data_IF_760742942951
#
_entry.id   IF_760742942951
#
_cell.length_a   1.000
_cell.length_b   1.000
_cell.length_c   1.000
_cell.angle_alpha   90.00
_cell.angle_beta   90.00
_cell.angle_gamma   90.00
#
_symmetry.space_group_name_H-M   'P 1'
#
loop_
_entity.id
_entity.type
_entity.pdbx_description
1 polymer ?
#
# COMPACT_ATOMS: atom_id res chain seq x y z
N UNK A 1 8.31 -62.83 39.63
CA UNK A 1 9.93 -62.04 39.28
C UNK A 1 8.98 -60.40 39.34
N UNK A 2 10.25 -60.06 40.51
CA UNK A 2 10.22 -58.91 41.16
C UNK A 2 10.33 -57.79 40.76
N UNK A 3 9.58 -56.99 40.08
CA UNK A 3 9.82 -55.85 39.50
C UNK A 3 10.64 -54.61 40.22
N UNK A 4 11.93 -54.15 40.25
CA UNK A 4 12.72 -53.22 40.54
C UNK A 4 11.61 -51.88 40.11
N UNK A 5 10.80 -50.98 41.15
CA UNK A 5 10.51 -49.77 40.59
C UNK A 5 11.85 -48.77 41.00
N UNK A 6 12.16 -48.57 39.61
CA UNK A 6 13.62 -47.20 39.62
C UNK A 6 12.95 -46.01 40.23
N UNK A 7 13.12 -45.03 41.10
CA UNK A 7 12.40 -44.06 41.41
C UNK A 7 13.64 -43.40 41.14
N UNK A 8 12.71 -42.11 40.32
CA UNK A 8 13.70 -40.86 40.09
C UNK A 8 14.47 -40.46 41.74
N UNK A 9 15.68 -39.96 41.28
CA UNK A 9 16.83 -39.31 42.33
C UNK A 9 16.45 -37.42 41.68
N UNK A 10 16.47 -36.55 43.07
CA UNK A 10 16.32 -34.82 43.19
C UNK A 10 17.38 -34.68 42.08
N UNK A 11 18.31 -34.86 41.91
CA UNK A 11 19.18 -34.44 41.24
C UNK A 11 18.79 -34.61 39.52
N UNK A 12 18.04 -36.04 39.35
CA UNK A 12 17.91 -36.36 37.75
C UNK A 12 16.67 -34.99 37.73
N UNK A 13 15.96 -34.69 38.57
CA UNK A 13 14.86 -33.55 38.11
C UNK A 13 15.16 -32.24 38.44
N UNK A 14 16.77 -31.94 39.19
CA UNK A 14 16.97 -30.82 38.56
C UNK A 14 17.68 -30.35 37.60
N UNK A 15 18.60 -31.25 37.45
CA UNK A 15 19.25 -31.10 35.82
C UNK A 15 18.37 -31.25 34.56
N UNK A 16 17.30 -31.93 34.40
CA UNK A 16 16.18 -31.97 33.83
C UNK A 16 15.49 -30.54 33.41
N UNK A 17 15.25 -29.65 34.59
CA UNK A 17 14.33 -28.56 34.40
C UNK A 17 15.20 -27.63 34.24
N UNK A 18 16.97 -27.79 34.74
CA UNK A 18 17.42 -26.65 34.19
C UNK A 18 18.02 -26.76 32.83
N UNK A 19 18.46 -27.75 32.29
CA UNK A 19 18.11 -28.35 30.42
C UNK A 19 17.02 -27.82 29.89
N UNK A 20 16.02 -27.76 30.33
CA UNK A 20 14.69 -27.55 29.87
C UNK A 20 14.68 -25.98 29.47
N UNK A 21 15.47 -25.56 30.77
CA UNK A 21 15.23 -23.75 30.45
C UNK A 21 16.23 -23.19 29.84
N UNK A 22 17.48 -23.95 29.63
CA UNK A 22 18.34 -23.55 28.73
C UNK A 22 17.77 -23.62 26.91
N UNK A 23 16.94 -24.85 27.27
CA UNK A 23 16.69 -25.18 25.44
C UNK A 23 15.53 -24.15 25.65
N UNK A 24 14.98 -23.72 25.97
CA UNK A 24 13.40 -23.41 25.95
C UNK A 24 14.04 -21.48 26.02
N UNK A 25 15.31 -20.76 26.56
CA UNK A 25 15.51 -19.84 25.79
C UNK A 25 16.51 -19.25 24.70
N UNK A 26 16.93 -20.74 23.92
CA UNK A 26 18.01 -20.76 22.77
C UNK A 26 16.52 -21.09 21.49
N UNK A 27 15.34 -21.60 21.83
CA UNK A 27 14.54 -21.77 20.78
C UNK A 27 13.45 -20.50 20.62
N UNK A 28 13.26 -19.55 21.86
CA UNK A 28 13.09 -18.21 21.63
C UNK A 28 13.57 -17.28 21.00
N UNK A 29 14.73 -17.62 21.17
CA UNK A 29 15.66 -16.61 20.43
C UNK A 29 15.89 -16.56 18.75
N UNK A 30 16.27 -18.27 18.57
CA UNK A 30 15.80 -18.23 16.96
C UNK A 30 14.41 -18.47 16.49
N UNK A 31 13.39 -18.51 16.77
CA UNK A 31 12.15 -18.26 16.46
C UNK A 31 11.80 -17.25 15.59
N UNK A 32 12.25 -15.92 16.21
CA UNK A 32 12.07 -14.31 15.96
C UNK A 32 10.36 -13.93 16.21
N UNK A 33 9.88 -13.93 17.11
CA UNK A 33 8.79 -13.89 17.25
C UNK A 33 7.83 -12.84 16.85
N UNK A 34 8.86 -11.46 16.44
CA UNK A 34 8.08 -10.26 15.88
C UNK A 34 7.74 -10.58 14.16
N UNK A 35 8.77 -11.32 13.36
CA UNK A 35 8.81 -11.70 12.18
C UNK A 35 7.13 -12.57 12.25
N UNK A 36 7.30 -13.32 12.81
CA UNK A 36 5.85 -13.97 12.77
C UNK A 36 4.66 -13.95 13.30
N UNK A 37 4.67 -12.95 14.16
CA UNK A 37 3.30 -12.05 14.31
C UNK A 37 3.31 -10.59 13.43
N UNK A 38 4.39 -10.62 12.35
CA UNK A 38 4.22 -9.50 11.32
C UNK A 38 3.25 -10.02 10.15
N UNK A 39 3.81 -11.62 10.12
CA UNK A 39 3.63 -12.59 8.87
C UNK A 39 1.96 -12.60 9.00
N UNK A 40 1.57 -13.02 9.97
CA UNK A 40 0.14 -13.41 10.67
C UNK A 40 -0.91 -12.01 10.70
N UNK A 41 -0.75 -10.93 10.93
CA UNK A 41 -0.68 -9.47 10.37
C UNK A 41 -0.81 -9.42 8.95
N UNK A 42 -0.07 -9.35 7.93
CA UNK A 42 -0.20 -9.25 7.11
C UNK A 42 -1.14 -10.46 6.17
N UNK A 43 -1.52 -11.28 6.34
CA UNK A 43 -2.02 -12.55 6.46
C UNK A 43 -3.45 -12.15 6.30
N UNK A 44 -3.67 -11.30 7.45
CA UNK A 44 -5.10 -10.49 8.01
C UNK A 44 -5.31 -9.50 7.31
N UNK A 45 -4.36 -8.80 6.92
CA UNK A 45 -4.57 -7.83 5.61
C UNK A 45 -5.00 -8.19 4.40
N UNK A 46 -4.32 -9.09 4.14
CA UNK A 46 -4.61 -9.61 2.94
C UNK A 46 -5.75 -10.28 2.23
N UNK A 47 -6.31 -10.69 3.64
CA UNK A 47 -7.74 -11.30 3.75
C UNK A 47 -8.90 -9.94 3.93
N UNK A 48 -8.57 -8.90 4.56
CA UNK A 48 -9.27 -7.68 4.83
C UNK A 48 -9.28 -6.92 2.80
N UNK A 49 -8.16 -6.52 2.95
CA UNK A 49 -7.98 -6.40 1.67
C UNK A 49 -9.00 -6.56 0.45
N UNK A 50 -9.21 -8.12 0.05
CA UNK A 50 -9.75 -8.91 -0.41
C UNK A 50 -11.35 -8.39 -0.14
N UNK A 51 -11.72 -8.64 0.97
CA UNK A 51 -13.04 -8.29 1.75
C UNK A 51 -13.64 -6.99 0.82
N UNK A 52 -12.58 -5.68 1.28
CA UNK A 52 -12.97 -4.38 0.80
C UNK A 52 -12.90 -4.18 -0.67
N UNK A 53 -12.26 -4.94 -1.00
CA UNK A 53 -12.41 -4.77 -2.81
C UNK A 53 -13.57 -5.78 -3.32
N UNK A 54 -14.12 -6.91 -2.81
CA UNK A 54 -15.08 -7.87 -3.21
C UNK A 54 -16.43 -6.76 -3.32
N UNK A 55 -16.47 -6.53 -1.86
CA UNK A 55 -17.46 -5.75 -1.37
C UNK A 55 -17.74 -4.14 -2.28
N UNK A 56 -16.27 -3.32 -2.58
CA UNK A 56 -16.37 -2.59 -3.61
C UNK A 56 -17.02 -2.85 -5.40
N UNK A 57 -16.61 -4.05 -5.54
CA UNK A 57 -16.79 -5.04 -7.00
C UNK A 57 -18.00 -5.35 -6.50
N UNK A 58 -18.87 -6.24 -5.97
CA UNK A 58 -20.30 -6.19 -6.01
C UNK A 58 -21.10 -5.10 -5.63
N UNK A 59 -21.25 -3.82 -5.39
CA UNK A 59 -21.85 -2.91 -4.90
C UNK A 59 -22.03 -2.38 -6.57
N UNK A 60 -20.39 -2.35 -7.53
CA UNK A 60 -20.27 -2.05 -8.93
C UNK A 60 -21.52 -2.57 -9.85
N UNK A 61 -21.44 -3.79 -9.41
CA UNK A 61 -22.40 -4.55 -10.63
C UNK A 61 -23.58 -4.44 -10.37
N UNK A 62 -24.08 -4.34 -8.37
CA UNK A 62 -25.42 -4.25 -8.16
C UNK A 62 -26.31 -2.06 -9.25
N UNK A 63 -25.13 -1.69 -8.84
CA UNK A 63 -25.47 -0.01 -9.42
C UNK A 63 -24.87 0.09 -10.47
N UNK A 64 -25.17 -1.15 -11.75
CA UNK A 64 -25.15 -0.96 -12.91
C UNK A 64 -23.52 -0.22 -13.41
N UNK A 65 -22.38 -0.49 -12.54
CA UNK A 65 -21.59 -0.06 -13.16
C UNK A 65 -20.91 1.35 -12.46
N UNK A 66 -21.92 1.59 -11.68
CA UNK A 66 -21.35 2.62 -10.80
C UNK A 66 -20.44 2.59 -9.35
N UNK A 67 -19.51 3.45 -9.29
CA UNK A 67 -18.54 3.56 -8.05
C UNK A 67 -19.56 3.39 -6.23
N UNK A 68 -18.68 3.11 -5.68
CA UNK A 68 -19.24 4.18 -4.10
C UNK A 68 -19.26 5.47 -4.53
N UNK A 69 -20.15 6.13 -3.79
CA UNK A 69 -20.24 7.79 -4.09
C UNK A 69 -18.89 8.69 -3.96
N UNK A 70 -18.20 8.15 -3.05
CA UNK A 70 -16.95 8.68 -2.41
C UNK A 70 -15.83 8.02 -3.97
N UNK A 71 -15.82 7.10 -3.70
CA UNK A 71 -14.50 6.62 -4.89
C UNK A 71 -14.94 6.98 -6.06
N UNK A 72 -16.17 6.96 -6.51
CA UNK A 72 -17.03 7.93 -8.01
C UNK A 72 -16.46 9.35 -7.88
N UNK A 73 -16.07 9.86 -6.84
CA UNK A 73 -15.89 11.51 -6.49
C UNK A 73 -14.43 11.44 -6.94
N UNK A 74 -13.42 10.67 -6.64
CA UNK A 74 -12.36 10.55 -6.51
C UNK A 74 -12.05 10.83 -8.16
N UNK A 75 -10.87 11.75 -7.84
CA UNK A 75 -9.73 11.72 -9.07
C UNK A 75 -9.47 10.67 -10.06
N UNK A 76 -9.60 10.78 -11.32
CA UNK A 76 -8.67 9.69 -12.02
C UNK A 76 -7.19 9.41 -11.53
N UNK A 77 -7.03 8.64 -11.22
CA UNK A 77 -5.18 8.43 -10.65
C UNK A 77 -5.02 8.83 -9.25
N UNK A 78 -5.86 8.79 -8.54
CA UNK A 78 -5.74 8.98 -7.37
C UNK A 78 -5.39 7.97 -6.11
N UNK A 79 -4.99 7.96 -5.05
CA UNK A 79 -5.72 6.84 -3.54
C UNK A 79 -6.03 7.97 -2.68
N UNK A 80 -6.12 7.40 -1.95
CA UNK A 80 -7.03 7.98 -0.95
C UNK A 80 -6.96 6.45 0.06
N UNK A 81 -6.90 6.91 1.68
CA UNK A 81 -7.17 6.19 2.75
C UNK A 81 -9.04 6.28 2.83
N UNK A 82 -8.96 4.74 3.34
CA UNK A 82 -10.81 4.24 3.52
C UNK A 82 -10.82 5.03 5.33
N UNK A 83 -11.84 5.52 5.28
CA UNK A 83 -12.20 5.84 6.77
C UNK A 83 -12.94 4.47 7.65
N UNK A 84 -12.52 4.78 8.94
CA UNK A 84 -12.70 3.71 9.93
C UNK A 84 -13.91 3.74 10.09
N UNK A 85 -14.56 2.50 9.96
CA UNK A 85 -16.19 1.85 10.17
C UNK A 85 -16.89 2.93 10.72
N UNK A 86 -17.75 3.41 10.12
CA UNK A 86 -18.88 5.16 10.63
C UNK A 86 -17.81 5.56 10.60
N UNK A 87 -16.99 6.16 10.43
CA UNK A 87 -15.84 7.60 10.55
C UNK A 87 -16.30 8.10 9.45
N UNK A 88 -16.70 9.94 9.42
CA UNK A 88 -16.48 10.80 8.34
C UNK A 88 -15.72 11.53 8.31
N UNK A 89 -14.55 11.25 7.89
CA UNK A 89 -13.22 12.51 8.22
C UNK A 89 -12.74 13.09 6.88
N UNK A 90 -12.55 14.43 6.43
CA UNK A 90 -12.15 14.90 5.43
C UNK A 90 -10.19 14.21 4.83
N UNK A 91 -9.94 13.25 6.04
CA UNK A 91 -8.39 13.38 5.61
C UNK A 91 -8.70 11.60 5.24
N UNK A 92 -9.80 11.24 4.87
CA UNK A 92 -10.43 9.52 4.14
C UNK A 92 -11.23 9.61 3.23
N UNK A 93 -11.34 9.10 3.02
CA UNK A 93 -13.21 8.25 2.56
C UNK A 93 -13.89 7.56 3.08
N UNK A 94 -15.05 7.89 3.27
CA UNK A 94 -16.05 6.99 3.90
C UNK A 94 -16.82 5.97 2.97
N UNK A 95 -16.94 4.74 3.23
CA UNK A 95 -16.80 3.43 2.66
C UNK A 95 -18.49 3.10 3.25
N UNK A 96 -18.85 3.19 4.34
CA UNK A 96 -19.57 2.80 5.32
C UNK A 96 -20.64 3.02 4.84
N UNK A 97 -21.11 4.27 4.43
CA UNK A 97 -22.29 4.74 3.94
C UNK A 97 -23.15 3.75 2.56
N UNK A 98 -22.20 3.34 1.25
CA UNK A 98 -22.61 2.74 0.38
C UNK A 98 -22.29 1.45 0.81
N UNK A 99 -21.36 0.56 1.36
CA UNK A 99 -21.29 -0.74 1.87
C UNK A 99 -21.38 -1.17 2.58
N UNK A 100 -21.78 -0.80 3.93
CA UNK A 100 -22.02 -1.37 5.12
C UNK A 100 -23.31 -0.83 5.56
N UNK A 101 -24.09 -1.75 5.90
CA UNK A 101 -24.22 -3.41 6.16
C UNK A 101 -24.08 -4.29 4.83
N UNK A 102 -24.37 -3.83 4.04
CA UNK A 102 -25.61 -4.79 2.44
C UNK A 102 -24.27 -5.77 1.78
N UNK A 103 -22.92 -4.92 1.65
CA UNK A 103 -21.85 -5.61 1.18
C UNK A 103 -20.64 -6.23 1.82
N UNK A 104 -20.70 -5.51 2.87
CA UNK A 104 -19.68 -5.80 4.28
C UNK A 104 -20.37 -5.78 5.52
N UNK A 105 -20.32 -6.59 6.50
CA UNK A 105 -20.99 -6.21 7.86
C UNK A 105 -20.19 -5.16 8.45
N UNK A 106 -18.80 -4.41 7.85
CA UNK A 106 -18.32 -3.03 8.77
C UNK A 106 -17.09 -3.00 8.06
N UNK A 107 -16.46 -2.24 7.62
CA UNK A 107 -15.48 -1.81 7.25
C UNK A 107 -14.49 -2.38 7.77
N UNK A 108 -13.16 -3.50 7.43
CA UNK A 108 -12.21 -3.49 8.23
C UNK A 108 -11.12 -2.90 8.40
N UNK A 109 -10.46 -2.78 9.46
CA UNK A 109 -9.35 -1.76 10.02
C UNK A 109 -8.09 -2.86 10.65
N UNK A 110 -7.28 -1.99 9.66
CA UNK A 110 -5.59 -2.73 10.24
C UNK A 110 -5.50 -2.96 11.54
N UNK A 111 -4.69 -4.42 11.74
CA UNK A 111 -4.67 -4.66 13.71
C UNK A 111 -4.01 -3.29 14.24
N UNK A 112 -3.45 -2.84 13.69
CA UNK A 112 -2.09 -1.31 13.90
C UNK A 112 -2.87 -0.34 13.54
N UNK A 113 -4.09 0.14 13.03
CA UNK A 113 -4.69 1.57 12.62
C UNK A 113 -4.60 2.39 13.83
N UNK A 114 -4.74 3.54 13.41
CA UNK A 114 -5.08 4.34 14.93
C UNK A 114 -5.43 5.92 14.43
N UNK A 115 -6.64 6.37 14.93
CA UNK A 115 -7.36 7.32 14.56
C UNK A 115 -9.11 7.71 13.62
N UNK A 116 -8.58 7.94 12.29
CA UNK A 116 -9.90 7.74 11.71
C UNK A 116 -9.83 7.15 10.79
N UNK A 117 -8.53 6.92 10.46
CA UNK A 117 -8.20 5.65 9.11
C UNK A 117 -8.25 4.84 9.22
N UNK A 118 -8.91 3.42 8.10
CA UNK A 118 -8.78 1.87 8.62
C UNK A 118 -7.22 1.10 8.08
N UNK A 119 -6.40 2.31 7.49
CA UNK A 119 -5.27 1.66 7.19
C UNK A 119 -5.07 1.06 5.61
N UNK A 120 -6.40 1.33 5.15
CA UNK A 120 -6.88 0.08 4.03
C UNK A 120 -6.54 1.57 2.83
N UNK A 121 -6.30 1.49 1.90
CA UNK A 121 -6.30 2.50 0.76
C UNK A 121 -7.39 1.96 -0.01
N UNK A 122 -7.95 2.74 -1.10
CA UNK A 122 -8.77 2.73 -2.16
C UNK A 122 -7.84 3.28 -3.31
N UNK A 123 -7.43 2.83 -4.73
CA UNK A 123 -7.03 3.62 -5.52
C UNK A 123 -7.82 3.16 -6.85
N UNK A 124 -7.63 4.65 -7.28
CA UNK A 124 -8.59 4.39 -8.25
C UNK A 124 -7.75 4.72 -9.90
N UNK A 125 -7.96 3.77 -10.55
CA UNK A 125 -7.16 4.29 -12.28
C UNK A 125 -7.94 4.05 -13.22
N UNK A 126 -8.56 5.71 -13.65
CA UNK A 126 -9.62 5.69 -14.62
C UNK A 126 -10.79 5.22 -13.95
N UNK A 127 -11.42 3.85 -14.66
CA UNK A 127 -12.58 3.41 -13.79
C UNK A 127 -12.47 2.60 -13.62
N UNK A 128 -10.91 1.65 -13.44
CA UNK A 128 -10.27 0.64 -12.14
C UNK A 128 -10.33 0.97 -10.79
N UNK A 129 -10.77 0.19 -9.94
CA UNK A 129 -10.71 0.26 -8.53
C UNK A 129 -9.62 -1.09 -8.41
N UNK A 130 -8.70 -0.39 -6.88
CA UNK A 130 -8.09 -1.73 -6.47
C UNK A 130 -7.82 -0.74 -5.27
N UNK A 131 -7.84 -1.84 -4.13
CA UNK A 131 -7.73 -1.87 -2.65
C UNK A 131 -6.64 -2.55 -2.34
N UNK A 132 -5.38 -1.68 -1.40
CA UNK A 132 -4.21 -1.83 -0.91
C UNK A 132 -4.38 -1.49 0.65
N UNK A 133 -3.07 -2.44 1.29
CA UNK A 133 -2.92 -2.19 2.78
C UNK A 133 -2.10 -1.07 2.62
N UNK A 134 -1.78 0.31 3.24
CA UNK A 134 -0.66 1.22 3.72
C UNK A 134 0.19 0.82 4.22
N UNK A 135 0.16 -0.28 5.04
CA UNK A 135 1.06 -1.04 6.13
C UNK A 135 1.23 -2.19 5.21
N UNK A 136 2.92 -2.55 5.08
CA UNK A 136 3.31 -4.25 4.58
C UNK A 136 4.66 -4.05 5.79
N UNK A 137 4.74 -5.61 6.88
CA UNK A 137 5.26 -5.38 7.55
C UNK A 137 6.67 -7.35 7.20
N UNK A 138 6.18 -8.02 6.73
CA UNK A 138 6.91 -8.96 6.22
C UNK A 138 6.86 -9.24 4.78
N UNK A 139 5.91 -9.08 4.15
CA UNK A 139 5.93 -9.42 2.62
C UNK A 139 7.13 -8.18 2.07
N UNK A 140 7.70 -8.43 0.95
CA UNK A 140 8.69 -7.96 0.06
C UNK A 140 7.41 -7.33 -0.89
N UNK A 141 6.28 -7.59 -1.34
CA UNK A 141 4.91 -7.19 -2.19
C UNK A 141 4.19 -6.81 -1.44
N UNK A 142 3.15 -5.33 -2.07
CA UNK A 142 2.17 -5.09 -1.85
C UNK A 142 1.00 -5.38 -1.42
N UNK A 143 0.22 -5.56 -0.20
CA UNK A 143 -0.92 -6.52 0.08
C UNK A 143 -2.10 -5.60 -0.74
N UNK A 144 -2.71 -6.15 -2.07
CA UNK A 144 -3.43 -5.98 -2.46
C UNK A 144 -4.19 -6.25 -3.28
N UNK A 145 -5.74 -6.10 -4.10
CA UNK A 145 -6.69 -6.81 -4.45
C UNK A 145 -7.47 -5.65 -5.70
N UNK A 146 -7.19 -6.37 -6.72
CA UNK A 146 -7.59 -5.64 -7.98
C UNK A 146 -7.29 -5.81 -8.91
N UNK A 147 -6.96 -4.72 -10.13
CA UNK A 147 -5.97 -4.44 -11.13
C UNK A 147 -4.59 -4.74 -10.46
N UNK A 148 -3.72 -5.04 -11.68
CA UNK A 148 -1.84 -4.83 -11.40
C UNK A 148 -1.69 -3.49 -12.07
N UNK A 149 -1.36 -2.81 -11.15
CA UNK A 149 -0.17 -1.79 -11.62
C UNK A 149 1.55 -1.99 -11.75
N UNK A 150 1.83 -1.60 -12.98
CA UNK A 150 3.05 -1.61 -13.14
C UNK A 150 4.07 -0.39 -12.50
N UNK A 151 3.33 0.33 -12.54
CA UNK A 151 3.92 1.89 -12.18
C UNK A 151 3.96 1.63 -10.66
N UNK A 152 5.45 1.95 -10.06
CA UNK A 152 5.46 1.68 -8.79
C UNK A 152 4.86 2.78 -7.77
N UNK A 153 3.81 4.34 -8.01
CA UNK A 153 3.63 4.65 -7.21
C UNK A 153 1.96 4.48 -7.10
N UNK A 154 1.69 3.57 -8.11
CA UNK A 154 0.35 2.68 -7.40
C UNK A 154 0.72 1.82 -6.95
N UNK A 155 1.87 1.14 -6.69
CA UNK A 155 1.88 0.15 -5.35
C UNK A 155 2.41 0.72 -4.38
N UNK A 156 2.51 1.98 -4.33
CA UNK A 156 3.29 2.79 -3.17
C UNK A 156 2.27 4.16 -2.82
N UNK A 157 0.52 4.40 -2.57
CA UNK A 157 -0.05 5.00 -2.97
C UNK A 157 0.10 6.73 -2.17
N UNK A 158 1.22 6.47 -1.31
CA UNK A 158 1.57 7.87 -0.21
C UNK A 158 3.08 7.92 0.14
N UNK A 159 3.69 7.48 -1.20
CA UNK A 159 4.95 8.31 -1.34
C UNK A 159 4.65 9.56 -1.24
N UNK A 160 5.94 10.41 0.27
CA UNK A 160 5.52 11.72 0.55
C UNK A 160 6.34 12.90 -0.54
N UNK A 161 7.28 12.13 -1.49
CA UNK A 161 7.67 12.74 -2.18
C UNK A 161 7.65 11.89 -3.61
N UNK A 162 7.57 11.45 -4.62
CA UNK A 162 8.46 11.10 -6.09
C UNK A 162 8.96 11.90 -6.99
N UNK A 163 10.26 11.90 -7.13
CA UNK A 163 11.01 12.62 -8.62
C UNK A 163 10.97 11.36 -9.70
N UNK A 164 10.86 11.54 -11.10
CA UNK A 164 11.44 10.79 -11.80
C UNK A 164 11.58 11.13 -13.11
N UNK A 165 12.10 10.92 -14.22
CA UNK A 165 12.26 10.94 -15.66
C UNK A 165 11.27 10.20 -16.03
N UNK A 166 10.83 9.06 -15.87
CA UNK A 166 9.69 7.83 -16.30
C UNK A 166 8.27 8.19 -14.98
N UNK A 167 7.47 8.68 -15.49
CA UNK A 167 5.93 8.38 -15.18
C UNK A 167 6.01 7.12 -14.03
N UNK A 168 6.04 7.28 -12.95
CA UNK A 168 5.70 6.48 -11.74
C UNK A 168 4.25 6.30 -11.58
N UNK A 169 3.24 6.60 -11.98
CA UNK A 169 2.13 6.60 -11.67
C UNK A 169 1.08 6.57 -12.68
N UNK A 170 0.67 5.60 -12.93
CA UNK A 170 -0.11 5.82 -14.26
C UNK A 170 -0.57 6.52 -14.90
N UNK A 171 -1.60 7.31 -14.43
CA UNK A 171 -2.11 8.66 -14.63
C UNK A 171 -2.02 9.54 -13.69
N UNK A 172 -0.52 10.21 -13.34
CA UNK A 172 -0.20 11.50 -13.24
C UNK A 172 -0.22 12.20 -14.25
N UNK A 173 -0.71 12.68 -14.14
CA UNK A 173 -1.03 13.77 -15.81
C UNK A 173 0.23 15.32 -15.98
N UNK A 174 1.06 15.45 -14.47
CA UNK A 174 1.87 16.31 -14.41
C UNK A 174 2.61 16.53 -15.49
N UNK A 175 3.95 17.49 -15.21
CA UNK A 175 5.42 17.54 -16.28
C UNK A 175 5.96 16.91 -15.36
N UNK A 176 7.27 15.96 -16.12
CA UNK A 176 8.05 15.54 -15.38
C UNK A 176 9.01 16.53 -14.75
N UNK A 177 9.31 18.18 -15.81
CA UNK A 177 10.13 18.75 -15.04
C UNK A 177 10.23 19.79 -15.46
N UNK A 178 10.13 21.11 -15.26
CA UNK A 178 10.62 22.48 -15.83
C UNK A 178 11.79 22.63 -16.24
N UNK A 179 11.97 22.69 -17.81
CA UNK A 179 13.12 23.35 -17.70
C UNK A 179 13.71 24.78 -18.18
N UNK A 180 15.07 25.32 -18.19
CA UNK A 180 14.93 26.90 -18.06
C UNK A 180 16.18 27.05 -19.48
N UNK A 181 16.12 27.92 -20.75
CA UNK A 181 16.66 27.91 -22.06
C UNK A 181 17.60 29.11 -20.76
N UNK A 182 18.86 28.91 -21.39
CA UNK A 182 19.97 29.92 -21.30
C UNK A 182 20.43 30.96 -21.92
N UNK A 183 19.47 31.10 -23.02
CA UNK A 183 19.56 32.49 -23.92
C UNK A 183 18.75 33.68 -23.34
N UNK A 184 17.73 33.24 -22.77
CA UNK A 184 16.38 34.16 -22.77
C UNK A 184 15.58 33.90 -21.56
N UNK A 185 16.22 33.19 -20.46
CA UNK A 185 15.64 32.54 -18.98
C UNK A 185 14.02 32.08 -19.37
N UNK A 186 13.82 31.90 -20.30
CA UNK A 186 12.20 30.88 -20.69
C UNK A 186 12.01 29.90 -19.79
N UNK A 187 11.31 29.53 -19.56
CA UNK A 187 11.14 28.06 -18.91
C UNK A 187 9.65 27.07 -19.61
N UNK A 188 10.30 26.15 -19.68
CA UNK A 188 8.91 24.78 -20.37
C UNK A 188 8.81 23.78 -19.10
N UNK A 189 7.52 23.71 -19.39
CA UNK A 189 6.81 22.18 -18.78
C UNK A 189 7.38 21.06 -19.74
N UNK A 190 8.22 19.86 -19.47
CA UNK A 190 8.41 18.94 -20.13
C UNK A 190 7.37 17.77 -19.46
N UNK A 191 6.80 16.83 -20.45
CA UNK A 191 5.41 16.28 -19.79
C UNK A 191 5.74 15.04 -20.07
N UNK A 192 5.14 13.63 -19.67
CA UNK A 192 5.56 12.05 -19.85
C UNK A 192 5.25 12.13 -21.99
N UNK A 193 5.93 11.12 -22.63
CA UNK A 193 5.32 10.29 -23.56
C UNK A 193 3.82 9.61 -23.58
N UNK A 194 3.37 8.96 -24.39
CA UNK A 194 2.56 8.13 -24.60
C UNK A 194 2.75 7.16 -23.64
N UNK A 195 4.26 6.57 -23.84
CA UNK A 195 5.06 5.63 -22.82
C UNK A 195 4.98 5.46 -21.37
N UNK A 196 4.72 6.69 -20.88
CA UNK A 196 5.34 7.27 -19.94
C UNK A 196 6.73 7.55 -19.62
N UNK A 197 6.96 7.67 -20.92
CA UNK A 197 9.20 8.18 -20.67
C UNK A 197 8.95 9.81 -21.35
N UNK A 198 10.08 11.02 -20.82
CA UNK A 198 9.78 12.35 -20.39
C UNK A 198 9.99 12.51 -22.19
N UNK A 199 9.07 13.34 -22.63
CA UNK A 199 9.31 14.09 -23.99
C UNK A 199 10.53 15.02 -24.72
N UNK A 200 11.63 14.31 -24.79
CA UNK A 200 12.71 14.33 -25.29
C UNK A 200 12.62 15.36 -27.00
N UNK A 201 11.55 15.48 -27.21
CA UNK A 201 10.89 15.78 -28.61
C UNK A 201 10.97 17.81 -28.24
N UNK A 202 9.84 17.70 -27.22
CA UNK A 202 9.77 19.07 -26.52
C UNK A 202 10.87 19.42 -26.10
N UNK A 203 11.65 18.95 -25.44
CA UNK A 203 12.66 19.26 -25.01
C UNK A 203 13.81 20.04 -26.08
N UNK A 204 13.94 19.06 -26.76
CA UNK A 204 15.01 18.76 -28.17
C UNK A 204 14.57 20.38 -28.99
N UNK A 205 13.05 20.48 -29.59
CA UNK A 205 12.51 21.61 -29.84
C UNK A 205 12.44 23.11 -29.04
N UNK A 206 12.62 23.18 -27.96
CA UNK A 206 12.59 23.87 -26.50
C UNK A 206 13.85 24.54 -26.51
N UNK A 207 15.28 23.86 -26.11
CA UNK A 207 16.36 24.11 -26.18
C UNK A 207 16.99 24.39 -27.32
N UNK A 208 16.46 23.81 -28.50
CA UNK A 208 17.27 24.08 -30.08
C UNK A 208 18.92 23.40 -29.89
N UNK A 209 19.59 24.71 -30.15
CA UNK A 209 21.43 24.69 -29.94
C UNK A 209 21.79 25.26 -28.88
N UNK A 210 20.74 25.56 -28.21
CA UNK A 210 21.33 26.17 -26.83
C UNK A 210 21.15 25.17 -25.67
N UNK A 211 21.87 25.82 -24.59
CA UNK A 211 22.03 25.00 -23.43
C UNK A 211 20.72 25.51 -22.53
N UNK A 212 20.08 24.04 -22.04
CA UNK A 212 19.06 24.21 -21.26
C UNK A 212 19.18 23.49 -20.02
N UNK A 213 18.54 23.77 -18.83
CA UNK A 213 19.07 22.84 -17.41
C UNK A 213 17.50 23.24 -16.71
N UNK A 214 17.34 21.97 -15.76
CA UNK A 214 16.86 21.72 -15.19
C UNK A 214 16.37 22.80 -13.82
N UNK A 215 14.70 23.57 -13.77
CA UNK A 215 14.61 24.16 -12.92
C UNK A 215 13.99 23.93 -11.71
N UNK A 216 12.96 22.88 -12.59
CA UNK A 216 12.41 22.12 -10.83
C UNK A 216 12.01 20.28 -11.58
N UNK A 217 11.96 19.98 -10.66
CA UNK A 217 11.62 18.48 -10.34
C UNK A 217 10.47 18.56 -10.21
N UNK A 218 9.00 17.86 -10.73
CA UNK A 218 8.06 17.59 -10.24
C UNK A 218 7.75 16.66 -9.37
N UNK A 219 6.81 16.51 -8.16
CA UNK A 219 6.69 15.21 -7.34
C UNK A 219 4.87 14.77 -8.35
N UNK A 220 5.21 13.33 -8.66
CA UNK A 220 4.48 12.41 -9.26
C UNK A 220 3.43 11.69 -8.78
#
# INVERSE_FOLDING_TARGET
MKHKKFGFTLLEILLVVAAVGILAAIVIVAINPNEQLAKVRDTERQSEVDTLHDAIRQYNIDNDGEWPSEVASMSANSAEEICADGVSDSSCINLTDDLSPEYVAAIPEDPQADGTGSEYVVSKQNDRVRVSANQVEASEDVIAAGYTSDYVLDKYPFAAVAYSVRRLRAGYAGPAITVRNALDDSTQKIEFDENGALDTQTINSFCGSNNCYIETWHDQ
#
